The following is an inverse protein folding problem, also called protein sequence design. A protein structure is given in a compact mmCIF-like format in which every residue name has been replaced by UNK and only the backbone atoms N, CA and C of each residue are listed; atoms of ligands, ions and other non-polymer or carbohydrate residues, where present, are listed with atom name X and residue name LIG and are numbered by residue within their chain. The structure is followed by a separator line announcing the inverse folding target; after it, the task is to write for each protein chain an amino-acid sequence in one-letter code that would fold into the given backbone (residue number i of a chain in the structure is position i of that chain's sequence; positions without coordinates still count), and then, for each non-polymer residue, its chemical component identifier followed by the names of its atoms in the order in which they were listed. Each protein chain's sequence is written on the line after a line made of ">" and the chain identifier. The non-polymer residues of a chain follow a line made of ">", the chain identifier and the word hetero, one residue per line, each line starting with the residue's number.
data_IF_338804457825
#
_entry.id   IF_338804457825
#
_cell.length_a   1.000
_cell.length_b   1.000
_cell.length_c   1.000
_cell.angle_alpha   90.00
_cell.angle_beta   90.00
_cell.angle_gamma   90.00
#
_symmetry.space_group_name_H-M   'P 1'
#
loop_
_entity.id
_entity.type
_entity.pdbx_description
1 polymer ?
#
# COMPACT_ATOMS: atom_id res chain seq x y z
N UNK A 1 46.00 23.94 -31.43
CA UNK A 1 47.01 22.92 -31.20
C UNK A 1 46.42 21.46 -30.43
N UNK A 2 45.71 20.81 -31.10
CA UNK A 2 46.38 19.30 -31.07
C UNK A 2 46.39 18.76 -29.73
N UNK A 3 45.40 17.88 -28.94
CA UNK A 3 45.39 16.66 -28.94
C UNK A 3 44.65 15.60 -29.11
N UNK A 4 43.31 14.95 -29.86
CA UNK A 4 42.99 14.14 -30.26
C UNK A 4 43.40 12.77 -29.38
N UNK A 5 42.77 11.93 -28.77
CA UNK A 5 42.77 10.40 -28.69
C UNK A 5 41.92 9.91 -28.38
N UNK A 6 41.56 8.97 -29.38
CA UNK A 6 40.47 7.61 -29.74
C UNK A 6 41.06 6.66 -28.46
N UNK A 7 40.65 6.08 -28.31
CA UNK A 7 40.47 4.26 -27.90
C UNK A 7 39.59 3.84 -27.57
N UNK A 8 39.45 3.19 -29.04
CA UNK A 8 38.61 1.86 -29.50
C UNK A 8 39.14 0.51 -29.12
N UNK A 9 38.53 0.08 -27.87
CA UNK A 9 38.36 -1.14 -27.24
C UNK A 9 37.42 -2.27 -28.10
N UNK A 10 37.59 -3.05 -29.05
CA UNK A 10 36.68 -4.07 -29.43
C UNK A 10 36.70 -5.54 -28.57
N UNK A 11 35.99 -5.89 -27.82
CA UNK A 11 35.96 -7.45 -26.87
C UNK A 11 34.41 -7.81 -27.31
N UNK A 12 34.69 -8.69 -28.40
CA UNK A 12 33.72 -9.78 -28.69
C UNK A 12 34.06 -10.67 -27.90
N UNK A 13 33.01 -11.56 -27.10
CA UNK A 13 32.72 -12.35 -26.09
C UNK A 13 31.30 -13.42 -26.29
N UNK A 14 31.04 -13.84 -27.42
CA UNK A 14 29.97 -15.15 -27.35
C UNK A 14 30.11 -16.28 -26.41
N UNK A 15 28.53 -16.14 -25.62
CA UNK A 15 28.93 -17.61 -24.85
C UNK A 15 27.43 -17.69 -24.68
N UNK A 16 27.03 -18.78 -25.79
CA UNK A 16 25.56 -19.83 -25.43
C UNK A 16 25.50 -20.77 -24.23
N UNK A 17 24.75 -19.93 -23.26
CA UNK A 17 24.02 -21.77 -22.04
C UNK A 17 22.84 -20.85 -22.74
N UNK A 18 22.81 -22.59 -23.52
CA UNK A 18 21.09 -23.24 -22.94
C UNK A 18 20.87 -23.39 -21.87
N UNK A 19 19.91 -23.35 -21.30
CA UNK A 19 19.19 -23.80 -20.36
C UNK A 19 18.17 -24.49 -20.85
N UNK A 20 17.59 -25.23 -20.60
CA UNK A 20 16.12 -26.22 -20.76
C UNK A 20 14.92 -25.35 -19.76
N UNK A 21 14.14 -24.97 -20.45
CA UNK A 21 12.32 -25.02 -19.62
C UNK A 21 12.05 -26.84 -18.72
N UNK A 22 11.86 -26.84 -17.99
CA UNK A 22 11.46 -28.07 -17.37
C UNK A 22 10.54 -28.08 -17.19
N UNK A 23 9.29 -28.95 -17.81
CA UNK A 23 7.52 -28.87 -17.62
C UNK A 23 7.36 -29.48 -17.04
N UNK A 24 6.10 -28.87 -16.16
CA UNK A 24 5.18 -29.65 -15.67
C UNK A 24 4.40 -30.10 -15.76
N UNK A 25 4.43 -31.29 -15.77
CA UNK A 25 3.02 -31.90 -16.63
C UNK A 25 2.01 -32.02 -15.39
N UNK A 26 1.13 -31.77 -15.93
CA UNK A 26 -0.41 -31.50 -14.98
C UNK A 26 -1.24 -32.61 -15.51
N UNK A 27 -1.55 -33.99 -14.51
CA UNK A 27 -2.07 -34.88 -14.39
C UNK A 27 -3.62 -34.39 -14.42
N UNK A 28 -4.62 -34.58 -15.44
CA UNK A 28 -5.97 -34.95 -15.11
C UNK A 28 -6.43 -36.00 -14.85
N UNK A 29 -7.08 -35.41 -13.77
CA UNK A 29 -8.18 -37.03 -13.91
C UNK A 29 -10.05 -36.19 -13.36
N UNK A 30 -10.29 -36.73 -13.75
CA UNK A 30 -12.06 -35.93 -13.86
C UNK A 30 -12.63 -36.81 -12.61
N UNK A 31 -13.85 -35.69 -12.37
CA UNK A 31 -14.98 -36.16 -11.32
C UNK A 31 -16.17 -35.93 -12.01
N UNK A 32 -16.76 -36.88 -12.24
CA UNK A 32 -18.01 -36.86 -12.69
C UNK A 32 -19.52 -36.28 -11.50
N UNK A 33 -20.43 -35.81 -12.71
CA UNK A 33 -21.28 -35.04 -12.16
C UNK A 33 -22.29 -35.20 -10.89
N UNK A 34 -22.95 -34.51 -10.64
CA UNK A 34 -24.38 -34.89 -9.69
C UNK A 34 -25.37 -33.67 -10.02
N UNK A 35 -26.65 -33.99 -10.62
CA UNK A 35 -27.38 -33.08 -11.05
C UNK A 35 -27.88 -32.36 -10.35
N UNK A 36 -28.62 -31.28 -10.61
CA UNK A 36 -29.55 -30.30 -9.76
C UNK A 36 -31.05 -31.32 -9.43
N UNK A 37 -32.03 -30.59 -8.60
CA UNK A 37 -33.64 -30.75 -8.98
C UNK A 37 -34.21 -28.97 -8.81
N UNK A 38 -34.27 -28.53 -9.54
CA UNK A 38 -35.47 -27.46 -9.38
C UNK A 38 -36.41 -27.90 -8.76
N UNK A 39 -36.65 -26.71 -7.81
CA UNK A 39 -38.01 -26.61 -7.62
C UNK A 39 -38.64 -24.94 -7.37
N UNK A 40 -39.17 -24.74 -8.16
CA UNK A 40 -40.36 -23.52 -7.92
C UNK A 40 -40.73 -23.23 -6.87
N UNK A 41 -41.13 -21.73 -6.79
CA UNK A 41 -42.36 -21.03 -6.89
C UNK A 41 -42.76 -20.15 -5.65
N UNK A 42 -43.12 -18.86 -6.01
CA UNK A 42 -44.21 -17.91 -5.47
C UNK A 42 -43.82 -17.12 -3.84
N UNK A 43 -44.02 -16.15 -3.76
CA UNK A 43 -45.35 -15.03 -4.23
C UNK A 43 -44.94 -13.32 -3.69
N UNK A 44 -45.13 -12.47 -3.93
CA UNK A 44 -45.63 -11.31 -4.08
C UNK A 44 -45.55 -11.13 -2.62
N UNK A 45 -45.09 -9.37 -2.40
CA UNK A 45 -45.33 -8.67 -0.91
C UNK A 45 -44.65 -7.24 -1.49
N UNK A 46 -45.12 -6.54 -2.37
CA UNK A 46 -45.30 -4.79 -2.76
C UNK A 46 -45.30 -4.03 -1.08
N UNK A 47 -44.13 -3.80 -0.93
CA UNK A 47 -44.17 -2.68 0.01
C UNK A 47 -42.83 -1.53 -0.36
N UNK A 48 -43.90 -0.15 -0.46
CA UNK A 48 -43.13 0.89 -1.62
C UNK A 48 -43.01 1.87 -0.16
N UNK A 49 -41.53 2.16 0.05
CA UNK A 49 -41.50 3.00 1.00
C UNK A 49 -40.22 4.12 0.56
N UNK A 50 -40.53 4.83 -0.15
CA UNK A 50 -39.05 5.86 -1.08
C UNK A 50 -38.99 6.48 0.46
N UNK A 51 -37.83 6.71 1.05
CA UNK A 51 -37.06 7.62 1.93
C UNK A 51 -35.69 7.90 0.82
N UNK A 52 -35.69 8.91 1.38
CA UNK A 52 -34.35 9.82 0.76
C UNK A 52 -33.12 9.34 1.24
N UNK A 53 -32.25 8.57 1.09
CA UNK A 53 -30.71 8.13 1.83
C UNK A 53 -29.96 9.26 0.97
N UNK A 54 -29.87 10.29 1.95
CA UNK A 54 -28.66 11.08 2.17
C UNK A 54 -27.64 9.92 2.98
N UNK A 55 -27.31 9.53 2.12
CA UNK A 55 -26.21 8.30 2.31
C UNK A 55 -24.75 8.72 2.64
N UNK A 56 -24.35 9.66 3.58
CA UNK A 56 -23.23 9.79 4.12
C UNK A 56 -21.95 8.75 3.99
N UNK A 57 -22.03 8.08 3.17
CA UNK A 57 -20.74 7.11 2.63
C UNK A 57 -19.27 7.15 3.59
N UNK A 58 -19.32 8.38 4.07
CA UNK A 58 -18.10 9.24 4.25
C UNK A 58 -17.58 9.12 6.03
N UNK A 59 -18.18 8.37 6.54
CA UNK A 59 -18.00 8.28 8.15
C UNK A 59 -17.69 7.65 8.60
N UNK A 60 -17.03 6.30 7.80
CA UNK A 60 -16.29 5.12 8.48
C UNK A 60 -14.47 5.33 8.32
N UNK A 61 -13.92 6.30 7.30
CA UNK A 61 -12.74 6.92 7.71
C UNK A 61 -12.41 8.01 8.25
N UNK A 62 -13.45 8.89 8.39
CA UNK A 62 -13.12 10.03 10.01
C UNK A 62 -13.29 9.71 11.21
N UNK A 63 -12.75 8.56 11.16
CA UNK A 63 -12.35 7.69 12.85
C UNK A 63 -11.15 7.51 13.12
N UNK A 64 -10.24 7.16 12.33
CA UNK A 64 -9.06 6.54 11.95
C UNK A 64 -7.79 7.91 11.64
N UNK A 65 -7.72 9.03 11.18
CA UNK A 65 -7.44 9.94 11.23
C UNK A 65 -6.76 10.38 12.37
N UNK A 66 -5.60 10.34 12.40
CA UNK A 66 -4.64 11.12 13.97
C UNK A 66 -4.69 12.87 14.01
N UNK A 67 -5.03 13.31 14.83
CA UNK A 67 -5.10 14.51 15.67
C UNK A 67 -4.89 15.67 14.52
N UNK A 68 -5.77 16.23 13.77
CA UNK A 68 -5.71 17.72 13.41
C UNK A 68 -6.93 17.94 12.00
N UNK A 69 -7.33 18.75 12.34
CA UNK A 69 -8.17 18.94 10.98
C UNK A 69 -7.83 20.46 10.11
N UNK A 70 -7.52 19.64 9.23
CA UNK A 70 -6.88 20.39 8.10
C UNK A 70 -5.76 20.05 6.59
N UNK A 71 -5.59 20.58 5.77
CA UNK A 71 -4.51 19.93 4.62
C UNK A 71 -3.72 19.09 4.96
N UNK A 72 -2.66 19.95 6.18
CA UNK A 72 -1.57 19.45 6.56
C UNK A 72 -1.74 19.03 8.01
N UNK A 73 -2.82 17.88 8.34
CA UNK A 73 -2.94 17.61 9.30
C UNK A 73 -2.30 15.91 8.87
N UNK A 74 -1.48 15.06 10.30
CA UNK A 74 -1.23 13.72 10.03
C UNK A 74 -2.20 13.00 9.57
N UNK A 75 -1.50 12.48 8.39
CA UNK A 75 -2.87 11.19 7.91
C UNK A 75 -2.02 9.97 8.14
N UNK A 76 -2.77 8.85 8.44
CA UNK A 76 -2.64 7.34 9.09
C UNK A 76 -2.94 6.86 7.56
N UNK A 77 -2.11 5.69 7.28
CA UNK A 77 -2.89 4.65 6.05
C UNK A 77 -2.40 3.13 7.09
N UNK A 78 -3.05 2.46 7.33
CA UNK A 78 -2.93 1.05 8.11
C UNK A 78 -2.90 -0.21 7.24
N UNK A 79 -2.31 -0.88 7.94
CA UNK A 79 -1.42 -2.18 6.90
C UNK A 79 -2.37 -3.43 7.11
N UNK A 80 -2.62 -4.74 6.75
CA UNK A 80 -2.81 -6.29 7.02
C UNK A 80 -1.38 -6.47 7.91
N UNK A 81 -1.52 -7.70 8.24
CA UNK A 81 -0.58 -8.20 9.04
C UNK A 81 0.07 -8.74 8.16
N UNK A 82 1.92 -8.63 8.47
CA UNK A 82 3.01 -8.99 7.45
C UNK A 82 2.30 -8.55 5.83
N UNK A 83 1.76 -7.41 5.56
CA UNK A 83 1.48 -6.92 4.31
C UNK A 83 1.95 -5.20 3.89
N UNK A 84 2.20 -5.05 3.16
CA UNK A 84 3.12 -4.01 2.55
C UNK A 84 2.01 -2.95 1.53
N UNK A 85 1.30 -3.72 1.26
CA UNK A 85 0.24 -3.29 0.31
C UNK A 85 -0.66 -2.21 0.63
N UNK A 86 -1.11 -0.93 -0.02
CA UNK A 86 -1.92 0.14 0.62
C UNK A 86 -3.34 -0.55 0.29
N UNK A 87 -4.32 -0.91 0.95
CA UNK A 87 -5.67 -1.11 1.03
C UNK A 87 -6.05 -0.03 0.13
N UNK A 88 -6.82 -0.45 -0.72
CA UNK A 88 -8.13 0.38 -1.49
C UNK A 88 -8.77 1.54 -0.74
N UNK A 89 -8.96 1.38 0.28
CA UNK A 89 -9.92 2.65 1.21
C UNK A 89 -8.98 3.66 1.79
N UNK A 90 -7.46 2.89 1.53
CA UNK A 90 -6.44 4.49 1.94
C UNK A 90 -6.27 5.42 0.80
N UNK A 91 -7.15 4.98 -0.53
CA UNK A 91 -6.20 6.13 -1.89
C UNK A 91 -6.44 6.98 -1.53
N UNK A 92 -8.14 7.89 -1.09
CA UNK A 92 -8.23 9.25 -1.06
C UNK A 92 -7.37 9.82 -0.39
N UNK A 93 -6.98 9.13 0.86
CA UNK A 93 -5.50 9.65 1.44
C UNK A 93 -4.47 9.67 0.95
N UNK A 94 -3.68 9.14 -0.11
CA UNK A 94 -2.93 9.04 -0.82
C UNK A 94 -3.15 10.05 -1.81
N UNK A 95 -4.27 10.21 -2.17
CA UNK A 95 -4.57 11.22 -3.72
C UNK A 95 -4.56 12.74 -3.06
N UNK A 96 -4.99 13.17 -1.79
CA UNK A 96 -5.04 14.25 -0.86
C UNK A 96 -3.75 14.45 -1.10
N UNK A 97 -2.92 13.71 -0.19
CA UNK A 97 -1.49 14.05 -0.12
C UNK A 97 -0.79 14.48 -1.42
N UNK A 98 -0.50 13.61 -2.22
CA UNK A 98 -0.09 13.58 -3.63
C UNK A 98 -0.78 15.31 -4.03
N UNK A 99 -1.88 15.77 -4.16
CA UNK A 99 -2.36 16.93 -4.78
C UNK A 99 -1.72 18.12 -3.61
N UNK A 100 -1.58 17.87 -2.55
CA UNK A 100 -0.85 19.05 -1.36
C UNK A 100 0.08 19.57 -2.00
N UNK A 101 1.12 18.00 -2.12
CA UNK A 101 2.36 17.89 -2.66
C UNK A 101 3.18 18.69 -3.56
N UNK A 102 2.75 18.23 -4.84
CA UNK A 102 2.28 18.90 -6.15
C UNK A 102 2.01 20.17 -6.52
N UNK A 103 1.07 20.58 -5.27
CA UNK A 103 0.63 22.05 -5.46
C UNK A 103 1.87 23.36 -4.69
N UNK A 104 2.63 21.99 -4.32
CA UNK A 104 3.55 23.14 -3.33
C UNK A 104 4.81 22.24 -3.31
N UNK A 105 5.64 23.15 -4.15
CA UNK A 105 7.41 22.24 -4.58
C UNK A 105 7.90 22.59 -2.88
N UNK A 106 7.58 23.53 -2.49
CA UNK A 106 8.60 23.80 -1.30
C UNK A 106 8.24 22.61 0.07
N UNK A 107 7.33 22.14 0.01
CA UNK A 107 6.37 20.88 1.17
C UNK A 107 7.46 19.59 0.95
N UNK A 108 7.40 19.00 2.38
CA UNK A 108 8.11 17.90 2.11
C UNK A 108 7.48 16.91 2.99
N UNK A 109 7.73 15.93 2.89
CA UNK A 109 6.89 14.93 3.71
C UNK A 109 7.88 13.67 3.91
N UNK A 110 7.78 13.36 5.52
CA UNK A 110 8.37 12.06 5.66
C UNK A 110 7.60 11.04 6.28
N UNK A 111 7.60 9.97 5.56
CA UNK A 111 7.09 8.59 5.48
C UNK A 111 7.62 7.82 6.96
N UNK A 112 6.45 7.82 8.31
CA UNK A 112 7.10 7.40 9.08
C UNK A 112 6.70 5.51 9.07
N UNK A 113 6.85 4.51 9.10
CA UNK A 113 7.03 2.86 8.92
C UNK A 113 6.58 2.44 10.06
N UNK A 114 5.76 1.81 10.56
CA UNK A 114 5.49 0.82 12.23
C UNK A 114 5.07 0.25 11.44
N UNK A 115 5.45 -1.05 12.61
CA UNK A 115 4.93 -2.89 12.90
C UNK A 115 4.16 -2.56 14.10
N UNK A 116 3.39 -3.96 13.79
CA UNK A 116 3.29 -4.44 15.77
C UNK A 116 4.36 -5.39 16.00
N UNK A 117 4.33 -5.65 17.04
CA UNK A 117 5.65 -6.24 17.95
C UNK A 117 5.96 -7.66 17.31
N UNK A 118 5.06 -8.25 17.09
CA UNK A 118 5.42 -9.61 16.33
C UNK A 118 6.64 -9.56 15.24
N UNK A 119 7.86 -10.60 15.83
CA UNK A 119 9.00 -10.60 14.86
C UNK A 119 9.98 -10.21 15.52
N UNK A 120 11.25 -9.93 14.83
CA UNK A 120 12.28 -9.71 15.28
C UNK A 120 12.64 -8.16 14.97
N UNK A 121 13.14 -7.68 15.47
CA UNK A 121 13.96 -5.69 15.20
C UNK A 121 13.42 -5.93 13.87
N UNK A 122 14.66 -6.43 13.25
CA UNK A 122 15.34 -6.60 11.81
C UNK A 122 14.06 -6.33 10.91
N UNK A 123 13.45 -7.53 11.15
CA UNK A 123 12.45 -8.00 10.46
C UNK A 123 11.49 -7.21 10.40
N UNK A 124 11.00 -5.99 11.54
CA UNK A 124 9.85 -5.36 11.87
C UNK A 124 10.21 -3.95 11.01
N UNK A 125 11.75 -3.45 10.97
CA UNK A 125 12.33 -2.32 10.83
C UNK A 125 12.07 -2.34 9.09
N UNK A 126 12.72 -3.71 8.32
CA UNK A 126 12.65 -3.73 6.90
C UNK A 126 10.93 -4.12 6.41
N UNK A 127 10.28 -4.32 7.48
CA UNK A 127 8.61 -4.29 6.95
C UNK A 127 8.26 -2.89 7.03
N UNK A 128 8.61 -1.92 8.24
CA UNK A 128 8.42 -0.75 7.99
C UNK A 128 8.99 0.05 6.69
N UNK A 129 9.90 -0.14 6.83
CA UNK A 129 10.69 0.17 5.33
C UNK A 129 9.70 -0.26 4.54
N UNK A 130 8.99 -1.38 3.83
CA UNK A 130 8.46 -1.76 2.52
C UNK A 130 7.14 -0.73 2.70
N UNK A 131 6.72 -0.75 3.78
CA UNK A 131 5.33 -0.05 4.09
C UNK A 131 5.69 1.60 3.24
N UNK A 132 6.55 2.18 4.35
CA UNK A 132 6.92 3.69 3.72
C UNK A 132 6.94 3.59 2.50
N UNK A 133 7.88 2.72 1.50
CA UNK A 133 8.34 2.48 0.30
C UNK A 133 6.97 2.73 -0.57
N UNK A 134 6.06 2.06 0.12
CA UNK A 134 5.00 1.23 -0.65
C UNK A 134 4.22 2.85 -0.95
N UNK A 135 3.83 3.69 0.03
CA UNK A 135 3.14 4.91 -0.13
C UNK A 135 4.23 5.80 -0.95
N UNK A 136 5.93 5.71 -0.74
CA UNK A 136 6.16 7.04 -1.61
C UNK A 136 6.24 6.61 -2.81
N UNK A 137 6.16 5.20 -3.16
CA UNK A 137 5.86 5.09 -4.75
C UNK A 137 4.35 5.34 -5.24
N UNK A 138 3.19 5.40 -4.25
CA UNK A 138 2.03 5.64 -4.79
C UNK A 138 1.78 6.89 -4.85
N UNK A 139 2.87 8.47 -4.13
CA UNK A 139 2.56 9.62 -4.31
C UNK A 139 2.93 9.81 -5.52
N UNK A 140 4.75 9.09 -6.01
CA UNK A 140 5.29 9.87 -7.12
C UNK A 140 4.99 9.00 -8.43
N UNK A 141 4.00 7.79 -8.37
CA UNK A 141 2.94 7.82 -9.59
C UNK A 141 1.67 8.84 -9.45
N UNK A 142 1.24 9.59 -8.72
CA UNK A 142 0.65 10.92 -8.82
C UNK A 142 1.61 12.51 -8.71
N UNK A 143 2.94 12.05 -9.57
CA UNK A 143 3.39 12.93 -9.73
C UNK A 143 4.13 14.21 -8.74
N UNK A 144 4.46 13.55 -7.74
CA UNK A 144 5.16 14.08 -6.19
C UNK A 144 6.54 13.95 -6.79
N UNK A 145 7.54 15.22 -6.56
CA UNK A 145 8.51 14.79 -6.47
C UNK A 145 9.66 13.99 -5.76
N UNK A 146 10.37 13.35 -5.82
CA UNK A 146 11.16 11.74 -4.91
C UNK A 146 11.92 13.20 -4.18
N UNK A 147 12.45 14.17 -4.47
CA UNK A 147 13.35 15.17 -3.59
C UNK A 147 12.03 15.62 -2.38
N UNK A 148 10.94 15.49 -2.40
CA UNK A 148 9.72 16.10 -1.68
C UNK A 148 9.31 14.79 -0.57
N UNK A 149 9.52 13.51 -0.77
CA UNK A 149 9.20 12.20 0.23
C UNK A 149 10.17 11.82 0.76
N UNK A 150 10.86 11.45 2.23
CA UNK A 150 11.89 10.53 2.59
C UNK A 150 10.83 9.90 3.29
N UNK A 151 11.54 8.69 3.49
CA UNK A 151 11.08 7.20 4.44
C UNK A 151 12.23 7.24 5.43
N UNK A 152 11.56 6.78 6.85
CA UNK A 152 11.56 6.32 7.89
C UNK A 152 11.36 5.25 8.61
N UNK A 153 11.96 3.93 8.81
CA UNK A 153 11.21 3.11 9.62
C UNK A 153 11.53 2.98 11.22
N UNK A 154 10.43 2.59 11.92
CA UNK A 154 10.84 2.38 12.97
C UNK A 154 10.63 1.62 13.98
N UNK A 155 9.63 0.00 12.86
CA UNK A 155 10.02 -1.27 12.80
C UNK A 155 8.55 -0.83 13.97
N UNK A 156 8.47 -1.57 15.18
CA UNK A 156 7.70 -1.90 16.55
C UNK A 156 8.36 -0.70 17.37
N UNK A 157 9.83 0.11 17.41
CA UNK A 157 9.67 0.73 18.10
C UNK A 157 9.02 1.98 18.68
N UNK A 158 8.09 2.25 18.06
CA UNK A 158 6.98 3.22 18.21
C UNK A 158 5.64 2.92 18.18
N UNK A 159 5.30 2.20 19.03
CA UNK A 159 3.66 1.93 18.87
C UNK A 159 2.74 3.00 19.07
N UNK A 160 1.52 3.03 18.38
CA UNK A 160 0.46 4.11 19.01
C UNK A 160 -0.12 3.71 19.79
N UNK A 161 -0.06 2.51 19.84
CA UNK A 161 -1.08 1.61 21.30
C UNK A 161 -0.40 0.38 22.04
N UNK A 162 -0.09 0.85 22.96
CA UNK A 162 0.65 -0.43 23.89
C UNK A 162 -0.82 -1.44 23.97
N UNK A 163 -0.35 -2.91 24.11
CA UNK A 163 -0.75 -4.04 23.64
C UNK A 163 -1.03 -5.11 23.09
N UNK A 164 -0.97 -6.23 23.68
CA UNK A 164 -0.67 -7.74 23.02
C UNK A 164 -1.78 -8.08 22.35
N UNK A 165 -2.79 -7.54 21.71
CA UNK A 165 -4.33 -7.84 21.27
C UNK A 165 -4.30 -7.02 19.88
N UNK A 166 -4.73 -8.28 18.86
CA UNK A 166 -5.37 -7.60 17.19
C UNK A 166 -5.14 -5.73 17.52
N UNK A 167 -6.20 -5.31 18.52
CA UNK A 167 -6.86 -4.24 18.36
C UNK A 167 -5.91 -3.19 18.74
N UNK A 168 -4.95 -3.56 19.44
CA UNK A 168 -3.10 -2.62 19.78
C UNK A 168 -2.81 -2.99 18.35
N UNK A 169 -2.30 -4.39 17.95
CA UNK A 169 -1.85 -4.12 16.64
C UNK A 169 -2.14 -4.00 15.52
N UNK A 170 -3.45 -3.82 15.22
CA UNK A 170 -3.62 -3.44 14.10
C UNK A 170 -3.81 -1.94 14.06
N UNK A 171 -3.16 -1.36 14.94
CA UNK A 171 -3.62 0.32 15.02
C UNK A 171 -2.27 0.62 15.16
N UNK A 172 -0.94 -0.18 15.41
CA UNK A 172 0.74 0.09 15.16
C UNK A 172 1.18 0.07 13.72
N UNK A 173 0.24 -1.40 13.18
CA UNK A 173 0.62 -1.75 11.74
C UNK A 173 0.12 -0.23 10.40
N UNK A 174 0.85 0.36 10.53
CA UNK A 174 0.63 2.16 10.12
C UNK A 174 2.22 2.43 9.54
N UNK A 175 2.12 3.47 8.41
CA UNK A 175 2.25 4.55 8.02
C UNK A 175 2.06 6.12 8.04
N UNK A 176 2.35 6.63 9.17
CA UNK A 176 1.96 8.08 9.52
C UNK A 176 2.35 8.71 8.32
N UNK A 177 2.13 9.72 7.86
CA UNK A 177 2.54 11.04 6.65
C UNK A 177 2.74 12.09 7.54
N UNK A 178 4.11 12.70 7.81
CA UNK A 178 4.20 13.70 8.60
C UNK A 178 4.56 14.86 7.93
N UNK A 179 3.95 15.89 7.00
CA UNK A 179 4.11 17.47 6.65
C UNK A 179 5.50 17.83 7.24
N UNK A 180 6.59 18.47 6.62
CA UNK A 180 7.58 19.30 7.59
C UNK A 180 7.92 20.42 6.25
N UNK A 181 7.84 21.60 7.02
CA UNK A 181 7.61 23.35 6.74
C UNK A 181 8.82 23.47 5.70
#
# INVERSE_FOLDING_TARGET
>A
MKRILSIAVLIAGAALLAGCPKKHNVNDAPVAGTQVPDSSANAEGASTSTSPLDGDANSTARGLNGEGTGPLARKIIYFDFDKSEIKPEFADIVTAAAHTLSGNPRLKMKLEGNTDERGTRDYNIGLGERRAQAVRRALMLQGVAESQVSTVSFGAERPAVEGDDEAAWAKNRRVELVYLP
#
